data_IF_200251267047
#
_entry.id   IF_200251267047
#
_cell.length_a   1.000
_cell.length_b   1.000
_cell.length_c   1.000
_cell.angle_alpha   90.00
_cell.angle_beta   90.00
_cell.angle_gamma   90.00
#
_symmetry.space_group_name_H-M   'P 1'
#
loop_
_entity.id
_entity.type
_entity.pdbx_description
1 polymer ?
#
# COMPACT_ATOMS: atom_id res chain seq x y z
N UNK A 1 7.07 -4.15 10.30
CA UNK A 1 5.46 -2.91 10.08
C UNK A 1 5.89 -2.56 8.83
N UNK A 2 4.84 -3.30 8.17
CA UNK A 2 5.06 -2.57 6.72
C UNK A 2 5.04 -1.51 6.59
N UNK A 3 5.81 -0.33 5.78
CA UNK A 3 6.44 0.99 6.14
C UNK A 3 6.05 1.23 4.35
N UNK A 4 4.82 2.41 4.55
CA UNK A 4 4.29 2.53 3.26
C UNK A 4 4.66 4.34 2.86
N UNK A 5 6.07 4.98 3.42
CA UNK A 5 6.24 5.94 2.75
C UNK A 5 6.46 6.73 1.77
N UNK A 6 6.22 7.20 1.32
CA UNK A 6 6.08 8.10 0.26
C UNK A 6 7.67 9.02 -0.46
N UNK A 7 8.04 8.54 -1.03
CA UNK A 7 9.31 9.40 -0.91
C UNK A 7 9.10 9.92 -2.06
N UNK A 8 9.44 11.09 -1.53
CA UNK A 8 9.20 12.68 -2.21
C UNK A 8 10.66 13.21 -2.59
N UNK A 9 10.81 13.06 -4.01
CA UNK A 9 12.23 13.30 -5.14
C UNK A 9 11.85 14.84 -5.16
N UNK A 10 12.59 15.91 -3.89
CA UNK A 10 13.07 17.21 -4.41
C UNK A 10 14.20 17.47 -5.41
N UNK A 11 13.66 17.99 -7.06
CA UNK A 11 14.70 18.54 -8.01
C UNK A 11 15.18 20.11 -7.65
N UNK A 12 16.17 20.40 -7.29
CA UNK A 12 16.77 21.72 -7.16
C UNK A 12 18.14 21.29 -8.15
N UNK A 13 17.89 22.27 -9.88
CA UNK A 13 18.66 22.86 -10.17
C UNK A 13 19.66 24.16 -9.95
N UNK A 14 20.87 23.90 -10.27
CA UNK A 14 21.63 24.82 -10.22
C UNK A 14 23.24 24.66 -10.94
N UNK A 15 23.19 25.59 -12.01
CA UNK A 15 24.57 25.59 -12.48
C UNK A 15 25.11 26.68 -11.62
N UNK A 16 27.17 26.31 -11.82
CA UNK A 16 28.23 27.09 -12.11
C UNK A 16 29.46 26.60 -12.40
N UNK A 17 29.83 26.95 -13.13
CA UNK A 17 31.46 26.08 -13.72
C UNK A 17 32.67 27.25 -12.31
N UNK A 18 33.54 25.69 -12.22
CA UNK A 18 35.14 26.29 -12.03
C UNK A 18 36.05 25.22 -11.45
N UNK A 19 36.32 23.95 -12.59
CA UNK A 19 37.76 24.01 -12.55
C UNK A 19 38.51 23.65 -11.05
N UNK A 20 39.38 22.61 -11.29
CA UNK A 20 40.43 22.22 -11.08
C UNK A 20 40.65 21.61 -9.64
N UNK A 21 40.87 20.08 -9.20
CA UNK A 21 41.91 19.76 -8.60
C UNK A 21 41.92 19.47 -6.97
N UNK A 22 41.92 17.80 -6.91
CA UNK A 22 42.77 17.34 -5.82
C UNK A 22 41.31 17.13 -5.24
N UNK A 23 40.39 16.00 -4.94
CA UNK A 23 40.49 14.93 -3.54
C UNK A 23 39.83 13.58 -3.77
N UNK A 24 40.58 12.52 -3.17
CA UNK A 24 39.83 11.65 -3.01
C UNK A 24 38.46 11.24 -3.69
N UNK A 25 38.75 9.54 -4.47
CA UNK A 25 37.46 8.97 -4.81
C UNK A 25 36.34 8.82 -3.59
N UNK A 26 34.98 9.84 -3.30
CA UNK A 26 34.67 10.04 -2.58
C UNK A 26 33.16 8.66 -3.19
N UNK A 27 33.29 7.90 -3.15
CA UNK A 27 32.10 6.53 -3.68
C UNK A 27 31.57 6.86 -2.17
N UNK A 28 30.62 7.76 -2.57
CA UNK A 28 29.11 7.89 -1.94
C UNK A 28 28.01 7.51 -2.56
N UNK A 29 27.91 6.40 -2.97
CA UNK A 29 27.48 5.37 -3.31
C UNK A 29 25.97 5.45 -1.82
N UNK A 30 24.77 6.13 -2.18
CA UNK A 30 24.04 6.15 -0.74
C UNK A 30 24.16 4.71 -0.38
N UNK A 31 24.64 4.38 1.15
CA UNK A 31 23.95 3.91 2.09
C UNK A 31 22.73 3.01 1.79
N UNK A 32 22.49 2.01 1.10
CA UNK A 32 21.21 1.19 1.25
C UNK A 32 20.35 1.43 2.91
N UNK A 33 20.00 1.97 2.59
CA UNK A 33 19.12 1.30 3.87
C UNK A 33 18.61 0.37 3.77
N UNK A 34 19.16 -0.84 4.43
CA UNK A 34 19.15 -2.32 4.37
C UNK A 34 17.71 -2.90 4.93
N UNK A 35 16.08 -2.82 3.87
CA UNK A 35 14.85 -3.12 4.42
C UNK A 35 13.80 -2.49 3.00
N UNK A 36 14.84 -1.45 2.43
CA UNK A 36 13.54 -1.12 1.52
C UNK A 36 13.05 -2.17 0.13
N UNK A 37 11.74 -2.46 0.36
CA UNK A 37 11.21 -2.98 -0.79
C UNK A 37 10.56 -2.15 -1.52
N UNK A 38 10.60 -2.07 -2.72
CA UNK A 38 10.17 -1.49 -4.09
C UNK A 38 9.04 -2.36 -4.39
N UNK A 39 7.46 -2.59 -4.47
CA UNK A 39 6.72 -3.04 -4.90
C UNK A 39 5.67 -2.21 -6.16
N UNK A 40 5.86 -2.79 -7.30
CA UNK A 40 5.12 -1.84 -8.95
C UNK A 40 4.10 -2.75 -9.09
N UNK A 41 3.25 -3.26 -7.99
CA UNK A 41 1.96 -4.16 -8.26
C UNK A 41 1.10 -4.08 -7.05
N UNK A 42 -0.17 -4.16 -7.28
CA UNK A 42 -1.66 -4.53 -6.55
C UNK A 42 -0.97 -5.53 -5.46
N UNK A 43 -0.75 -5.02 -4.12
CA UNK A 43 -1.16 -5.82 -2.53
C UNK A 43 -1.83 -5.77 -1.57
N UNK A 44 -1.91 -6.97 -0.61
CA UNK A 44 -3.06 -6.62 0.27
C UNK A 44 -1.54 -6.77 1.21
N UNK A 45 -2.17 -5.95 2.62
CA UNK A 45 -1.33 -5.68 3.65
C UNK A 45 -2.14 -5.97 4.56
N UNK A 46 -0.94 -6.52 5.99
CA UNK A 46 -1.94 -6.95 7.20
C UNK A 46 -1.10 -6.35 8.11
N UNK A 47 -1.02 -6.33 9.48
CA UNK A 47 -0.28 -5.44 10.24
C UNK A 47 1.05 -6.21 10.52
N UNK A 48 1.94 -7.36 10.32
CA UNK A 48 2.87 -8.11 10.12
C UNK A 48 3.02 -8.95 8.81
N UNK A 49 2.36 -9.08 7.46
CA UNK A 49 2.55 -9.74 6.43
C UNK A 49 2.08 -8.47 4.98
N UNK A 50 2.96 -8.97 4.29
CA UNK A 50 2.15 -8.07 3.33
C UNK A 50 2.57 -8.97 1.72
N UNK A 51 1.29 -9.72 0.95
CA UNK A 51 1.20 -10.38 0.03
C UNK A 51 0.92 -9.60 -1.29
N UNK A 52 1.79 -9.77 -2.80
CA UNK A 52 1.31 -9.91 -3.58
C UNK A 52 0.14 -9.28 -4.21
N UNK A 53 -0.75 -9.04 -4.83
CA UNK A 53 -2.01 -9.61 -5.31
C UNK A 53 -2.23 -8.81 -6.50
N UNK A 54 -3.40 -9.77 -7.13
CA UNK A 54 -3.52 -9.83 -8.50
C UNK A 54 -4.03 -8.61 -9.77
N UNK A 55 -5.19 -8.11 -8.79
CA UNK A 55 -5.90 -7.05 -9.65
C UNK A 55 -5.35 -5.86 -9.36
N UNK A 56 -5.32 -5.62 -11.11
CA UNK A 56 -4.89 -4.26 -11.54
C UNK A 56 -6.11 -3.22 -11.63
N UNK A 57 -7.04 -3.21 -11.96
CA UNK A 57 -8.15 -2.35 -12.25
C UNK A 57 -9.33 -2.69 -11.14
N UNK A 58 -10.00 -1.41 -10.95
CA UNK A 58 -11.04 -1.88 -9.94
C UNK A 58 -12.13 -2.75 -10.48
N UNK A 59 -12.78 -3.14 -11.61
CA UNK A 59 -13.48 -4.35 -11.70
C UNK A 59 -12.34 -5.95 -11.65
N UNK A 60 -11.38 -5.78 -11.31
CA UNK A 60 -10.75 -7.35 -10.84
C UNK A 60 -11.07 -7.64 -9.27
N UNK A 61 -11.45 -6.26 -8.60
CA UNK A 61 -11.45 -6.64 -7.10
C UNK A 61 -12.87 -7.02 -6.60
N UNK A 62 -12.36 -8.32 -6.10
CA UNK A 62 -14.23 -9.28 -5.96
C UNK A 62 -13.86 -9.99 -4.83
N UNK A 63 -14.87 -10.57 -4.73
CA UNK A 63 -15.22 -11.59 -3.38
C UNK A 63 -13.51 -12.45 -3.62
N UNK A 64 -13.65 -13.32 -4.55
CA UNK A 64 -12.37 -13.83 -4.45
C UNK A 64 -11.22 -14.08 -4.70
N UNK A 65 -11.03 -12.41 -5.08
CA UNK A 65 -9.45 -12.01 -5.78
C UNK A 65 -9.43 -11.56 -3.85
N UNK A 66 -10.07 -11.35 -2.85
CA UNK A 66 -10.18 -10.66 -1.54
C UNK A 66 -10.22 -12.22 -0.23
N UNK A 67 -10.16 -13.61 -0.94
CA UNK A 67 -10.26 -14.65 -0.23
C UNK A 67 -9.23 -14.80 0.99
N UNK A 68 -7.65 -13.94 0.89
CA UNK A 68 -7.25 -14.15 1.59
C UNK A 68 -7.29 -13.35 3.29
N UNK A 69 -8.21 -12.75 3.03
CA UNK A 69 -8.90 -11.82 3.88
C UNK A 69 -9.21 -12.99 4.90
N UNK A 70 -10.26 -13.44 4.59
CA UNK A 70 -11.01 -14.78 5.51
C UNK A 70 -9.78 -15.64 6.02
N UNK A 71 -9.18 -15.56 5.58
CA UNK A 71 -7.72 -16.75 6.06
C UNK A 71 -6.94 -16.18 7.48
N UNK A 72 -6.44 -14.86 7.58
CA UNK A 72 -5.98 -14.09 8.53
C UNK A 72 -6.40 -13.72 9.70
N UNK A 73 -5.44 -14.14 10.63
CA UNK A 73 -6.18 -14.64 12.18
C UNK A 73 -4.76 -13.63 12.97
N UNK A 74 -5.37 -12.90 14.39
CA UNK A 74 -6.93 -13.29 14.52
C UNK A 74 -7.87 -12.03 13.54
N UNK A 75 -9.32 -12.35 12.95
CA UNK A 75 -9.88 -11.85 12.88
C UNK A 75 -9.70 -10.27 12.78
N UNK A 76 -9.95 -9.50 10.87
CA UNK A 76 -10.21 -8.02 11.33
C UNK A 76 -11.57 -7.41 11.53
N UNK A 77 -11.12 -6.39 12.24
CA UNK A 77 -12.22 -5.32 11.92
C UNK A 77 -12.53 -4.71 10.89
N UNK A 78 -11.27 -4.35 10.40
CA UNK A 78 -11.66 -3.15 9.02
C UNK A 78 -10.40 -3.82 8.19
N UNK A 79 -11.04 -3.05 6.85
CA UNK A 79 -10.40 -3.29 5.60
C UNK A 79 -11.05 -2.42 4.56
N UNK A 80 -9.61 -2.37 4.10
CA UNK A 80 -9.67 -0.77 3.57
C UNK A 80 -9.53 -0.92 1.78
N UNK A 81 -9.89 -0.72 1.26
CA UNK A 81 -9.75 -0.67 -0.44
C UNK A 81 -9.09 0.28 -1.20
N UNK A 82 -7.79 0.69 -1.03
CA UNK A 82 -7.54 1.46 -1.87
C UNK A 82 -7.37 1.55 -3.69
N UNK A 83 -8.21 2.03 -4.08
CA UNK A 83 -8.05 2.41 -5.41
C UNK A 83 -9.15 3.58 -5.74
N UNK A 84 -7.89 4.61 -6.68
CA UNK A 84 -8.44 5.84 -7.04
C UNK A 84 -9.65 5.76 -8.46
N UNK A 85 -10.12 4.32 -9.05
CA UNK A 85 -11.15 4.36 -8.91
C UNK A 85 -11.96 3.54 -8.88
N UNK A 86 -13.77 4.01 -8.79
CA UNK A 86 -14.34 3.94 -7.52
C UNK A 86 -15.01 1.95 -8.26
N UNK A 87 -14.87 0.70 -7.47
CA UNK A 87 -15.45 0.07 -7.68
C UNK A 87 -16.60 -0.69 -8.02
N UNK A 88 -17.10 -1.08 -9.03
CA UNK A 88 -18.54 -1.52 -9.15
C UNK A 88 -19.38 -1.63 -8.47
N UNK A 89 -20.59 -1.03 -7.85
CA UNK A 89 -21.22 -0.64 -7.28
C UNK A 89 -22.00 -2.25 -6.31
N UNK A 90 -22.16 -3.14 -7.83
CA UNK A 90 -22.42 -4.72 -7.65
C UNK A 90 -21.53 -5.34 -6.67
N UNK A 91 -20.50 -5.54 -7.03
CA UNK A 91 -19.23 -6.04 -6.27
C UNK A 91 -18.98 -5.75 -4.72
N UNK A 92 -18.39 -3.83 -4.82
CA UNK A 92 -18.19 -3.61 -3.48
C UNK A 92 -19.15 -3.40 -2.68
N UNK A 93 -20.80 -4.20 -3.43
CA UNK A 93 -21.77 -4.44 -2.15
C UNK A 93 -21.73 -5.90 -1.82
N UNK A 94 -21.56 -6.79 -3.01
CA UNK A 94 -21.06 -8.19 -2.35
C UNK A 94 -20.16 -8.29 -1.11
N UNK A 95 -18.69 -7.08 -1.26
CA UNK A 95 -17.73 -7.54 -0.50
C UNK A 95 -18.50 -6.90 1.00
N UNK A 96 -19.36 -6.03 0.97
CA UNK A 96 -19.25 -5.36 2.16
C UNK A 96 -20.40 -6.20 2.38
N UNK A 97 -20.98 -7.08 2.30
CA UNK A 97 -21.66 -8.28 2.80
C UNK A 97 -21.32 -9.23 3.36
N UNK A 98 -19.74 -9.87 2.66
CA UNK A 98 -19.79 -10.43 3.03
C UNK A 98 -18.35 -10.96 4.13
N UNK A 99 -18.01 -9.45 4.11
CA UNK A 99 -17.45 -8.86 5.12
C UNK A 99 -18.00 -8.62 6.53
N UNK A 100 -19.20 -8.25 6.46
CA UNK A 100 -20.49 -7.88 7.70
C UNK A 100 -20.34 -8.81 8.23
N UNK A 101 -20.58 -10.32 7.61
CA UNK A 101 -21.03 -11.46 8.37
C UNK A 101 -19.36 -11.84 8.82
N UNK A 102 -18.87 -11.43 8.89
CA UNK A 102 -17.32 -11.85 9.21
C UNK A 102 -17.14 -10.89 10.55
N UNK A 103 -17.95 -9.80 10.60
CA UNK A 103 -17.92 -8.69 11.82
C UNK A 103 -16.42 -7.41 11.05
N UNK A 104 -16.59 -7.30 9.69
CA UNK A 104 -15.18 -6.38 9.22
C UNK A 104 -15.82 -5.61 8.43
N UNK A 105 -15.90 -4.30 8.73
CA UNK A 105 -15.98 -3.10 8.47
C UNK A 105 -15.16 -2.91 7.12
N UNK A 106 -15.54 -2.50 5.84
CA UNK A 106 -15.20 -2.37 4.49
C UNK A 106 -15.27 -0.78 4.21
N UNK A 107 -14.35 -0.05 3.47
CA UNK A 107 -14.12 1.12 3.17
C UNK A 107 -13.45 1.34 1.95
N UNK A 108 -13.91 1.95 0.68
CA UNK A 108 -13.62 2.15 -0.22
C UNK A 108 -12.83 3.90 -0.80
N UNK A 109 -11.48 3.90 -0.79
CA UNK A 109 -11.31 5.42 -1.47
C UNK A 109 -9.76 5.27 -2.42
N UNK A 110 -9.82 6.78 -2.37
CA UNK A 110 -8.44 6.17 -3.59
C UNK A 110 -7.00 5.60 -2.25
N UNK A 111 -6.01 5.63 -2.84
CA UNK A 111 -5.15 4.70 -2.79
C UNK A 111 -4.12 5.26 -1.45
N UNK A 112 -3.68 6.87 -1.56
CA UNK A 112 -3.00 7.55 -0.59
C UNK A 112 -4.09 7.65 0.92
N UNK A 113 -4.93 7.84 0.88
CA UNK A 113 -6.10 8.03 1.96
C UNK A 113 -5.85 6.49 2.61
N UNK A 114 -6.01 5.07 1.88
CA UNK A 114 -6.15 3.83 2.40
C UNK A 114 -4.70 3.70 3.25
N UNK A 115 -3.60 3.78 2.21
CA UNK A 115 -2.44 3.98 3.02
C UNK A 115 -2.10 4.95 4.28
N UNK A 116 -2.79 5.97 4.21
CA UNK A 116 -2.82 6.57 5.48
C UNK A 116 -3.49 6.21 6.57
N UNK A 117 -4.93 6.26 6.14
CA UNK A 117 -5.66 4.92 7.22
C UNK A 117 -5.35 3.85 7.76
N UNK A 118 -4.82 2.48 7.14
CA UNK A 118 -3.87 1.69 7.51
C UNK A 118 -2.53 1.87 8.50
N UNK A 119 -2.38 2.82 8.31
CA UNK A 119 -0.79 3.33 8.85
C UNK A 119 -0.95 3.65 10.17
N UNK A 120 -2.12 4.78 10.46
CA UNK A 120 -2.41 5.11 11.61
C UNK A 120 -3.42 3.44 12.52
N UNK A 121 -4.44 3.29 11.59
CA UNK A 121 -4.81 2.19 12.88
C UNK A 121 -3.75 0.91 12.82
N UNK A 122 -3.16 0.58 11.86
CA UNK A 122 -2.33 -0.29 12.44
C UNK A 122 -1.24 -0.05 13.36
N UNK A 123 -0.13 1.32 13.59
CA UNK A 123 0.00 2.00 14.86
C UNK A 123 -0.82 2.18 15.83
N UNK A 124 -2.25 2.08 15.51
CA UNK A 124 -2.69 2.10 17.52
C UNK A 124 -3.32 0.66 17.82
N UNK A 125 -2.41 -0.83 16.55
CA UNK A 125 -2.64 -2.26 16.73
C UNK A 125 -4.10 -2.48 16.62
N UNK A 126 -4.53 -2.05 16.23
CA UNK A 126 -5.96 -2.20 15.33
C UNK A 126 -6.03 -3.76 14.40
N UNK A 127 -7.19 -4.01 14.18
CA UNK A 127 -6.81 -5.43 13.41
C UNK A 127 -6.98 -4.95 12.08
N UNK A 128 -6.51 -4.25 11.44
CA UNK A 128 -6.64 -3.55 10.24
C UNK A 128 -6.10 -4.79 9.30
N UNK A 129 -6.63 -4.20 7.68
CA UNK A 129 -5.75 -4.61 6.67
C UNK A 129 -6.18 -3.67 4.89
N UNK A 130 -5.31 -3.11 4.71
CA UNK A 130 -5.44 -2.61 3.28
C UNK A 130 -5.40 -3.78 2.06
N UNK A 131 -6.02 -3.22 0.88
CA UNK A 131 -5.61 -4.39 -0.43
C UNK A 131 -6.05 -2.93 -1.22
N UNK A 132 -4.56 -2.38 -1.91
CA UNK A 132 -4.55 -1.27 -2.93
C UNK A 132 -4.06 -2.21 -4.35
N UNK A 133 -4.95 -1.29 -5.39
CA UNK A 133 -4.59 -1.51 -6.31
C UNK A 133 -3.78 -0.80 -7.18
N UNK A 134 -3.00 -1.18 -7.42
CA UNK A 134 -1.89 0.19 -8.52
C UNK A 134 -2.34 -0.20 -10.31
N UNK A 135 -3.03 0.53 -10.19
CA UNK A 135 -3.12 0.69 -12.09
C UNK A 135 -1.59 0.73 -12.73
N UNK A 136 -1.88 0.00 -13.91
CA UNK A 136 -0.67 0.18 -14.62
C UNK A 136 -1.06 1.10 -15.38
#
# INVERSE_FOLDING_TARGET
MVDFSSSSTTSSNNNNNNTNRNNKLEENSPVDKSGEVHVNSSIIAFPHSCFLWRPTCAKEVTLESLAIIGLYKPSLEYLFIGCDAALPPRELNKIKRDMKERGVVVDQMDVMNAMGTFNVLNGEDRRVAVALVLSA
#
